data_IF_861034927062
#
_entry.id   IF_861034927062
#
_cell.length_a   1.000
_cell.length_b   1.000
_cell.length_c   1.000
_cell.angle_alpha   90.00
_cell.angle_beta   90.00
_cell.angle_gamma   90.00
#
_symmetry.space_group_name_H-M   'P 1'
#
loop_
_entity.id
_entity.type
_entity.pdbx_description
1 polymer ?
#
# COMPACT_ATOMS: atom_id res chain seq x y z
N UNK A 1 -25.18 -5.43 17.77
CA UNK A 1 -23.17 -4.77 17.78
C UNK A 1 -23.07 -3.66 19.16
N UNK A 2 -21.79 -3.90 19.09
CA UNK A 2 -21.29 -2.93 20.33
C UNK A 2 -21.47 -1.24 19.62
N UNK A 3 -21.55 -0.12 20.27
CA UNK A 3 -21.42 1.45 19.64
C UNK A 3 -20.18 1.11 19.01
N UNK A 4 -19.11 0.56 19.77
CA UNK A 4 -17.81 0.79 19.33
C UNK A 4 -17.52 0.34 18.08
N UNK A 5 -17.64 -0.95 18.20
CA UNK A 5 -17.54 -1.54 16.40
C UNK A 5 -17.98 -0.55 15.66
N UNK A 6 -19.01 -0.40 15.67
CA UNK A 6 -20.09 0.40 14.70
C UNK A 6 -19.28 1.92 14.53
N UNK A 7 -18.98 2.91 15.33
CA UNK A 7 -18.22 3.79 15.25
C UNK A 7 -16.91 3.70 14.40
N UNK A 8 -15.75 2.52 14.74
CA UNK A 8 -14.76 2.08 13.75
C UNK A 8 -14.82 1.62 12.57
N UNK A 9 -16.08 1.24 11.84
CA UNK A 9 -16.43 0.52 11.05
C UNK A 9 -16.71 1.74 9.86
N UNK A 10 -17.58 2.82 10.15
CA UNK A 10 -18.18 3.92 9.90
C UNK A 10 -16.76 4.66 9.37
N UNK A 11 -16.01 5.02 10.37
CA UNK A 11 -15.12 5.66 10.16
C UNK A 11 -13.63 5.17 9.51
N UNK A 12 -14.20 3.74 9.20
CA UNK A 12 -13.26 3.25 7.75
C UNK A 12 -14.00 2.91 6.50
N UNK A 13 -15.61 3.51 6.57
CA UNK A 13 -15.64 3.18 5.57
C UNK A 13 -16.88 1.41 5.15
N UNK A 14 -16.20 0.81 5.95
CA UNK A 14 -16.10 -0.57 5.45
C UNK A 14 -17.53 -1.05 6.49
N UNK A 15 -18.49 -1.75 5.43
CA UNK A 15 -19.57 -2.73 6.41
C UNK A 15 -18.56 -4.26 7.55
N UNK A 16 -19.87 -4.31 8.07
CA UNK A 16 -19.57 -5.73 8.66
C UNK A 16 -18.88 -6.90 8.03
N UNK A 17 -20.52 -6.85 7.35
CA UNK A 17 -20.29 -8.02 5.98
C UNK A 17 -19.23 -8.05 5.24
N UNK A 18 -18.42 -7.14 5.09
CA UNK A 18 -17.16 -7.54 4.48
C UNK A 18 -16.40 -8.07 5.48
N UNK A 19 -16.27 -8.07 6.53
CA UNK A 19 -15.44 -8.78 7.30
C UNK A 19 -16.13 -10.14 7.84
N UNK A 20 -16.72 -10.78 7.59
CA UNK A 20 -17.38 -12.19 7.68
C UNK A 20 -16.02 -13.07 7.43
N UNK A 21 -15.94 -12.94 6.25
CA UNK A 21 -14.74 -13.95 5.77
C UNK A 21 -13.56 -13.65 5.84
N UNK A 22 -13.43 -12.54 6.79
CA UNK A 22 -11.88 -12.82 7.21
C UNK A 22 -11.70 -13.02 8.12
N UNK A 23 -10.47 -13.69 8.65
CA UNK A 23 -10.10 -13.95 9.89
C UNK A 23 -9.91 -12.38 10.79
N UNK A 24 -10.19 -13.02 11.83
CA UNK A 24 -10.18 -12.16 12.85
C UNK A 24 -9.24 -11.20 13.29
N UNK A 25 -8.13 -11.39 13.43
CA UNK A 25 -7.21 -10.27 12.98
C UNK A 25 -6.77 -9.70 12.32
N UNK A 26 -6.90 -10.02 10.80
CA UNK A 26 -6.88 -9.44 9.40
C UNK A 26 -7.80 -8.35 9.89
N UNK A 27 -8.81 -8.53 10.24
CA UNK A 27 -10.57 -8.03 9.98
C UNK A 27 -9.72 -6.25 9.73
N UNK A 28 -8.99 -6.04 11.16
CA UNK A 28 -8.57 -4.25 11.05
C UNK A 28 -7.61 -4.03 9.99
N UNK A 29 -6.22 -4.73 9.67
CA UNK A 29 -5.83 -4.56 8.22
C UNK A 29 -6.22 -4.32 7.09
N UNK A 30 -7.62 -5.23 7.04
CA UNK A 30 -8.28 -5.44 5.79
C UNK A 30 -9.18 -3.68 6.03
N UNK A 31 -9.87 -3.69 6.88
CA UNK A 31 -11.03 -2.53 6.62
C UNK A 31 -9.54 -1.07 6.32
N UNK A 32 -8.37 -1.14 7.23
CA UNK A 32 -7.51 0.05 6.92
C UNK A 32 -7.25 -0.15 5.19
N UNK A 33 -7.14 -1.39 4.67
CA UNK A 33 -6.33 -1.66 3.14
C UNK A 33 -7.94 -1.00 1.98
N UNK A 34 -8.62 -1.14 2.46
CA UNK A 34 -9.78 -0.65 2.10
C UNK A 34 -10.18 0.61 2.06
N UNK A 35 -9.90 1.43 3.21
CA UNK A 35 -9.94 2.55 3.66
C UNK A 35 -8.86 3.62 2.81
N UNK A 36 -7.32 3.15 2.88
CA UNK A 36 -6.50 3.66 2.21
C UNK A 36 -6.88 3.51 0.62
N UNK A 37 -7.31 2.60 -0.22
CA UNK A 37 -7.37 1.91 -1.23
C UNK A 37 -8.50 3.26 -2.15
N UNK A 38 -9.67 3.59 -0.73
CA UNK A 38 -10.60 4.83 -1.27
C UNK A 38 -9.57 6.32 -1.21
N UNK A 39 -8.83 6.30 -0.01
CA UNK A 39 -8.41 8.09 0.51
C UNK A 39 -7.33 7.96 0.02
N UNK A 40 -6.64 7.28 -0.76
CA UNK A 40 -5.29 7.81 -0.78
C UNK A 40 -5.34 8.89 -1.88
N UNK A 41 -3.91 9.58 -1.58
CA UNK A 41 -3.68 10.54 -2.84
C UNK A 41 -2.34 10.89 -2.55
N UNK A 42 -1.28 10.63 -3.89
CA UNK A 42 -1.97 10.01 -5.10
C UNK A 42 -2.63 8.73 -5.17
N UNK A 43 -3.38 8.36 -6.32
CA UNK A 43 -4.45 7.15 -6.36
C UNK A 43 -3.88 5.59 -6.26
N UNK A 44 -4.03 4.67 -5.35
CA UNK A 44 -3.09 3.77 -5.36
C UNK A 44 -3.25 2.91 -6.24
N UNK A 45 -2.33 2.64 -7.52
CA UNK A 45 -2.53 1.84 -8.46
C UNK A 45 -2.36 0.42 -8.02
N UNK A 46 -2.94 -0.65 -9.08
CA UNK A 46 -3.68 -1.64 -8.89
C UNK A 46 -2.49 -2.98 -8.24
N UNK A 47 -0.76 -2.62 -8.80
CA UNK A 47 0.04 -3.13 -8.72
C UNK A 47 0.74 -2.97 -7.10
N UNK A 48 0.24 -1.97 -6.88
CA UNK A 48 0.54 -1.68 -5.10
C UNK A 48 -0.93 -2.35 -4.14
N UNK A 49 -2.09 -2.50 -4.65
CA UNK A 49 -2.38 -2.92 -3.64
C UNK A 49 -2.39 -5.03 -4.24
N UNK A 50 -2.31 -5.17 -5.04
CA UNK A 50 -2.41 -6.61 -5.19
C UNK A 50 -1.14 -7.17 -4.29
N UNK A 51 0.33 -6.40 -4.21
CA UNK A 51 1.56 -6.50 -3.56
C UNK A 51 1.38 -6.05 -1.92
N UNK A 52 0.29 -4.84 -1.59
CA UNK A 52 0.45 -5.44 -0.68
C UNK A 52 -0.71 -6.76 0.05
N UNK A 53 -1.87 -6.61 -0.54
CA UNK A 53 -2.79 -7.74 -0.33
C UNK A 53 -2.25 -9.29 0.04
N UNK A 54 -1.08 -9.32 -1.29
CA UNK A 54 -0.51 -10.52 -1.09
C UNK A 54 0.81 -11.11 0.54
N UNK A 55 1.23 -9.95 0.48
CA UNK A 55 1.79 -9.32 2.02
C UNK A 55 0.96 -9.72 2.95
N UNK A 56 -0.05 -9.51 2.63
CA UNK A 56 -1.06 -9.45 4.15
C UNK A 56 -1.30 -11.19 4.36
N UNK A 57 -1.64 -11.68 3.17
CA UNK A 57 -2.26 -12.97 2.90
C UNK A 57 -0.87 -14.32 3.01
N UNK A 58 0.52 -13.29 2.67
CA UNK A 58 1.75 -14.70 2.77
C UNK A 58 1.63 -14.73 4.68
N UNK A 59 1.57 -13.41 4.96
CA UNK A 59 1.73 -13.10 6.99
C UNK A 59 0.91 -14.53 7.49
N UNK A 60 -0.40 -14.32 6.90
CA UNK A 60 -1.26 -16.24 7.23
C UNK A 60 -0.50 -17.28 7.21
N UNK A 61 -0.08 -17.46 6.32
CA UNK A 61 0.49 -18.96 5.45
C UNK A 61 1.85 -18.98 5.95
N UNK A 62 2.72 -18.45 6.52
CA UNK A 62 4.21 -18.29 7.00
C UNK A 62 4.15 -19.70 7.02
N UNK A 63 4.08 -20.31 8.05
CA UNK A 63 4.53 -21.66 8.13
C UNK A 63 4.40 -22.05 7.45
N UNK A 64 4.13 -22.43 5.96
CA UNK A 64 4.45 -22.93 4.83
C UNK A 64 5.77 -22.71 4.17
N UNK A 65 6.67 -23.53 4.57
CA UNK A 65 8.72 -23.18 4.10
C UNK A 65 8.23 -22.90 2.90
N UNK A 66 7.74 -23.51 1.80
CA UNK A 66 7.48 -23.22 0.36
C UNK A 66 7.25 -21.96 0.01
N UNK A 67 6.45 -21.14 0.67
CA UNK A 67 6.22 -19.59 0.72
C UNK A 67 7.70 -18.55 0.90
N UNK A 68 8.13 -19.02 2.03
CA UNK A 68 9.57 -18.54 2.36
C UNK A 68 10.21 -19.03 1.30
N UNK A 69 10.70 -19.69 0.45
CA UNK A 69 11.59 -20.00 -0.88
C UNK A 69 11.04 -19.29 -2.17
N UNK A 70 9.56 -18.92 -2.21
CA UNK A 70 8.42 -18.38 -3.40
C UNK A 70 9.08 -16.99 -3.35
N UNK A 71 9.06 -16.40 -1.93
CA UNK A 71 9.14 -15.16 -1.59
C UNK A 71 10.49 -14.25 -1.65
N UNK A 72 11.67 -15.27 -0.79
CA UNK A 72 12.66 -15.20 -0.54
C UNK A 72 13.36 -15.98 -1.92
N UNK A 73 13.41 -16.33 -3.31
CA UNK A 73 14.03 -16.94 -3.94
C UNK A 73 15.57 -16.73 -3.91
N UNK A 74 16.51 -17.53 -2.85
CA UNK A 74 18.02 -17.47 -3.30
C UNK A 74 18.23 -16.72 -4.06
N UNK A 75 19.26 -15.35 -3.23
CA UNK A 75 19.59 -14.51 -4.09
C UNK A 75 21.05 -14.68 -4.84
N UNK A 76 20.78 -15.39 -5.87
CA UNK A 76 21.57 -15.50 -6.93
C UNK A 76 21.54 -14.42 -7.87
N UNK A 77 22.36 -13.08 -7.40
CA UNK A 77 22.34 -11.61 -8.15
C UNK A 77 22.63 -12.07 -9.44
N UNK A 78 21.26 -12.29 -10.14
CA UNK A 78 21.16 -11.88 -11.34
C UNK A 78 20.83 -10.59 -11.46
N UNK A 79 21.92 -9.94 -11.82
CA UNK A 79 21.77 -8.29 -12.12
C UNK A 79 20.13 -7.82 -12.08
N UNK A 80 20.19 -7.18 -11.29
CA UNK A 80 18.99 -5.81 -10.91
C UNK A 80 19.78 -4.86 -12.11
N UNK A 81 19.40 -4.93 -13.29
CA UNK A 81 19.49 -3.99 -14.25
C UNK A 81 18.62 -2.03 -13.05
N UNK A 82 19.68 -1.25 -12.65
CA UNK A 82 19.64 -0.30 -12.07
C UNK A 82 17.94 0.26 -12.27
N UNK A 83 17.21 -0.87 -12.03
CA UNK A 83 15.55 -0.19 -11.96
C UNK A 83 15.64 0.66 -10.67
N UNK A 84 15.47 2.07 -11.33
CA UNK A 84 15.62 3.16 -9.74
C UNK A 84 14.57 2.47 -8.25
N UNK A 85 14.63 2.78 -7.60
CA UNK A 85 13.82 2.79 -6.21
C UNK A 85 12.86 3.50 -6.85
N UNK A 86 11.40 2.58 -6.53
CA UNK A 86 10.07 2.90 -7.12
C UNK A 86 9.84 3.95 -5.28
N UNK A 87 9.80 5.32 -6.09
CA UNK A 87 9.72 6.12 -4.65
C UNK A 87 8.03 6.65 -5.08
N UNK A 88 7.23 5.94 -5.84
CA UNK A 88 5.55 6.22 -5.93
C UNK A 88 5.22 4.95 -5.01
N UNK A 89 6.01 3.91 -5.20
CA UNK A 89 5.57 2.32 -4.46
C UNK A 89 5.63 2.77 -3.05
N UNK A 90 6.51 3.51 -3.33
CA UNK A 90 7.59 3.63 -1.36
C UNK A 90 6.34 4.68 -0.72
N UNK A 91 6.31 5.96 -1.27
CA UNK A 91 4.78 6.87 -0.85
C UNK A 91 3.73 6.30 -1.15
N UNK A 92 3.28 5.63 -1.52
CA UNK A 92 1.61 4.62 -1.71
C UNK A 92 2.10 3.50 -0.05
N UNK A 93 2.45 2.94 -0.03
CA UNK A 93 3.06 2.28 1.39
C UNK A 93 3.38 3.14 2.54
N UNK A 94 3.74 3.60 2.59
CA UNK A 94 4.02 4.49 3.54
C UNK A 94 2.68 5.16 3.64
N UNK A 95 1.87 5.67 2.99
CA UNK A 95 0.37 5.79 3.45
C UNK A 95 -0.18 4.94 3.87
N UNK A 96 0.09 3.88 3.31
CA UNK A 96 -0.95 2.79 4.09
C UNK A 96 -0.47 2.69 5.31
N UNK A 97 1.09 2.88 5.68
CA UNK A 97 1.55 2.30 7.12
C UNK A 97 0.30 3.24 8.01
N UNK A 98 0.87 4.34 7.55
CA UNK A 98 0.28 5.51 8.26
C UNK A 98 -1.39 5.31 8.75
N UNK A 99 -1.96 5.19 7.49
CA UNK A 99 -3.48 4.64 8.16
C UNK A 99 -3.56 3.45 8.64
N UNK A 100 -2.66 1.97 8.80
CA UNK A 100 -2.60 0.92 9.78
C UNK A 100 -2.67 1.64 10.94
N UNK A 101 -1.49 2.49 11.47
CA UNK A 101 -1.21 3.09 12.38
C UNK A 101 -2.32 3.67 13.69
N UNK A 102 -3.15 4.47 12.18
CA UNK A 102 -4.23 5.50 12.97
C UNK A 102 -5.17 4.64 13.23
N UNK A 103 -5.54 3.85 12.23
CA UNK A 103 -6.61 2.38 12.51
C UNK A 103 -6.73 1.87 13.64
N UNK A 104 -5.17 1.09 14.04
CA UNK A 104 -4.68 0.44 15.00
C UNK A 104 -4.93 1.10 16.67
N UNK A 105 -4.58 2.61 16.45
CA UNK A 105 -4.81 3.54 17.94
C UNK A 105 -6.39 3.77 18.11
N UNK A 106 -6.99 3.89 16.66
CA UNK A 106 -8.86 4.06 17.18
C UNK A 106 -9.22 2.65 17.79
N UNK A 107 -8.90 1.80 17.03
CA UNK A 107 -9.27 0.05 17.74
C UNK A 107 -8.85 0.35 19.08
N UNK A 108 -7.62 0.76 19.34
CA UNK A 108 -7.65 0.73 20.69
C UNK A 108 -7.90 1.77 21.54
N UNK A 109 -8.27 3.15 20.92
CA UNK A 109 -9.27 3.61 22.08
C UNK A 109 -10.73 3.53 22.14
N UNK A 110 -11.35 3.21 21.35
CA UNK A 110 -12.40 2.14 21.13
C UNK A 110 -12.50 1.09 22.34
N UNK A 111 -11.27 0.95 22.64
CA UNK A 111 -11.09 -0.46 24.00
C UNK A 111 -11.59 -1.47 22.63
N UNK A 112 -10.70 -1.91 22.10
CA UNK A 112 -9.98 -3.05 20.56
C UNK A 112 -11.75 -3.63 20.61
N UNK A 113 -12.36 -3.00 19.67
CA UNK A 113 -13.57 -3.70 19.26
C UNK A 113 -13.20 -4.67 18.07
N UNK A 114 -12.01 -4.76 17.27
CA UNK A 114 -11.53 -5.35 16.90
C UNK A 114 -10.38 -6.13 17.68
N UNK A 115 -9.51 -7.47 16.89
CA UNK A 115 -8.76 -8.10 16.96
C UNK A 115 -7.30 -7.61 16.71
N UNK A 116 -6.39 -7.48 17.35
CA UNK A 116 -4.92 -6.90 17.00
C UNK A 116 -4.40 -7.24 16.00
N UNK A 117 -3.96 -6.73 14.70
CA UNK A 117 -3.11 -7.96 14.32
C UNK A 117 -1.65 -8.11 14.66
N UNK A 118 -0.90 -9.40 14.21
CA UNK A 118 0.70 -9.42 14.29
C UNK A 118 1.53 -8.63 13.37
N UNK A 119 2.21 -7.16 13.67
CA UNK A 119 2.31 -6.34 12.78
C UNK A 119 3.87 -7.23 12.14
N UNK A 120 4.33 -7.99 13.01
CA UNK A 120 5.75 -8.42 12.67
C UNK A 120 5.46 -9.42 11.38
N UNK A 121 4.44 -10.30 10.95
CA UNK A 121 4.31 -10.58 10.19
C UNK A 121 3.06 -10.22 9.23
N UNK A 122 2.88 -8.79 9.30
CA UNK A 122 1.77 -8.51 8.41
C UNK A 122 2.37 -7.47 7.36
N UNK A 123 3.68 -7.11 7.26
CA UNK A 123 4.43 -6.20 6.71
C UNK A 123 5.83 -6.64 6.49
N UNK A 124 6.20 -6.77 5.36
CA UNK A 124 7.65 -6.22 4.79
C UNK A 124 7.69 -5.42 3.90
N UNK A 125 8.96 -4.59 3.98
CA UNK A 125 8.98 -3.29 3.31
C UNK A 125 9.75 -3.71 2.02
N UNK A 126 10.97 -4.77 2.30
CA UNK A 126 11.58 -5.22 0.97
C UNK A 126 10.49 -5.95 0.16
N UNK A 127 9.98 -6.78 0.62
CA UNK A 127 9.33 -8.16 0.45
C UNK A 127 8.07 -7.22 -0.80
N UNK A 128 7.27 -6.52 -0.09
CA UNK A 128 6.46 -5.45 -0.83
C UNK A 128 6.51 -4.87 -1.89
N UNK A 129 7.61 -3.94 -1.94
CA UNK A 129 8.25 -3.54 -3.19
C UNK A 129 8.97 -4.44 -4.04
N UNK A 130 9.58 -5.34 -4.02
CA UNK A 130 9.68 -6.65 -4.95
C UNK A 130 8.31 -6.54 -5.71
N UNK A 131 7.05 -7.45 -4.51
CA UNK A 131 5.93 -7.94 -5.17
C UNK A 131 5.06 -6.91 -6.27
N UNK A 132 5.19 -5.53 -5.83
CA UNK A 132 4.78 -4.28 -6.45
C UNK A 132 5.58 -4.16 -7.73
N UNK A 133 7.20 -4.49 -7.92
CA UNK A 133 7.85 -4.06 -9.07
C UNK A 133 7.48 -5.50 -9.78
N UNK A 134 7.24 -6.59 -9.61
CA UNK A 134 6.96 -8.00 -10.48
C UNK A 134 5.25 -7.76 -10.85
N UNK A 135 4.52 -7.42 -10.06
CA UNK A 135 3.21 -6.87 -10.69
C UNK A 135 3.19 -6.06 -11.38
N UNK A 136 4.46 -5.25 -11.58
CA UNK A 136 4.21 -3.52 -12.75
C UNK A 136 4.84 -4.29 -13.93
N UNK A 137 5.65 -5.71 -13.96
CA UNK A 137 6.45 -6.19 -15.20
C UNK A 137 5.14 -6.92 -15.82
N UNK A 138 5.22 -8.17 -14.58
CA UNK A 138 4.12 -9.34 -14.66
C UNK A 138 2.71 -9.22 -13.86
N UNK A 139 1.93 -9.26 -14.51
CA UNK A 139 0.65 -9.25 -13.84
C UNK A 139 0.29 -10.44 -12.83
N UNK A 140 0.78 -11.31 -13.37
CA UNK A 140 0.15 -12.74 -11.98
C UNK A 140 0.53 -12.97 -10.98
N UNK A 141 -0.01 -13.48 -10.05
CA UNK A 141 0.63 -13.56 -8.25
C UNK A 141 0.82 -14.94 -8.15
N UNK A 142 0.43 -16.51 -9.28
CA UNK A 142 0.28 -17.46 -9.33
C UNK A 142 1.51 -17.69 -9.11
N UNK A 143 3.04 -17.01 -9.61
CA UNK A 143 4.33 -17.61 -9.10
C UNK A 143 4.84 -17.72 -7.76
N UNK A 144 3.70 -16.54 -6.82
CA UNK A 144 4.28 -16.40 -5.36
C UNK A 144 3.22 -17.15 -4.31
N UNK A 145 2.15 -17.66 -4.96
CA UNK A 145 1.14 -18.44 -4.19
C UNK A 145 1.52 -20.07 -4.04
N UNK A 146 1.95 -20.78 -3.31
CA UNK A 146 1.92 -21.59 -2.74
C UNK A 146 0.95 -23.00 -3.08
N UNK A 147 -0.03 -22.01 -2.22
CA UNK A 147 -1.08 -23.43 -2.18
C UNK A 147 -2.53 -22.38 -2.93
N UNK A 148 -3.49 -23.81 -3.23
CA UNK A 148 -4.96 -23.24 -3.95
C UNK A 148 -6.11 -22.40 -3.12
N UNK A 149 -5.65 -22.83 -1.30
CA UNK A 149 -6.36 -22.02 -0.37
C UNK A 149 -5.59 -20.71 -0.26
N UNK A 150 -4.84 -20.67 -0.55
CA UNK A 150 -3.82 -19.13 -0.14
C UNK A 150 -3.84 -18.20 -1.42
N UNK A 151 -4.05 -18.59 -2.73
CA UNK A 151 -5.01 -18.10 -4.23
C UNK A 151 -6.36 -18.07 -3.81
N UNK A 152 -7.39 -18.52 -3.51
CA UNK A 152 -8.65 -18.60 -3.09
C UNK A 152 -8.46 -17.30 -2.30
N UNK A 153 -8.00 -17.60 -1.05
CA UNK A 153 -8.09 -16.32 -0.06
C UNK A 153 -7.57 -14.67 -0.63
N UNK A 154 -6.72 -14.88 -1.33
CA UNK A 154 -6.26 -13.61 -2.06
C UNK A 154 -7.11 -12.65 -3.16
N UNK A 155 -7.67 -13.89 -3.80
CA UNK A 155 -8.62 -13.12 -4.61
C UNK A 155 -9.83 -12.86 -4.11
N UNK A 156 -10.16 -13.37 -3.04
CA UNK A 156 -11.85 -13.35 -2.11
C UNK A 156 -11.04 -12.02 -1.59
N UNK A 157 -10.07 -11.63 -0.60
CA UNK A 157 -9.33 -10.20 -0.50
C UNK A 157 -9.76 -9.15 -1.63
N UNK A 158 -9.23 -9.07 -2.79
CA UNK A 158 -8.96 -8.85 -3.53
C UNK A 158 -10.14 -8.27 -4.57
N UNK A 159 -11.33 -8.73 -4.74
CA UNK A 159 -12.28 -8.88 -5.76
C UNK A 159 -13.02 -7.74 -4.71
N UNK A 160 -12.98 -8.42 -3.13
CA UNK A 160 -13.46 -7.43 -1.98
C UNK A 160 -13.27 -5.98 -2.12
N UNK A 161 -12.20 -6.14 -2.14
CA UNK A 161 -11.42 -4.40 -1.91
C UNK A 161 -11.90 -3.53 -3.37
N UNK A 162 -11.82 -4.33 -4.54
CA UNK A 162 -11.82 -3.38 -5.67
C UNK A 162 -13.82 -3.45 -5.91
N UNK A 163 -14.22 -4.33 -5.12
CA UNK A 163 -15.56 -4.37 -5.14
C UNK A 163 -16.24 -2.81 -4.34
N UNK A 164 -15.42 -2.37 -3.23
CA UNK A 164 -15.72 -1.07 -2.13
C UNK A 164 -15.24 0.27 -3.20
N UNK A 165 -14.35 0.18 -4.37
CA UNK A 165 -14.30 1.36 -5.26
C UNK A 165 -15.56 1.14 -6.65
N UNK A 166 -15.08 2.16 -7.11
CA UNK A 166 -16.00 2.56 -8.46
C UNK A 166 -15.20 1.60 -9.57
N UNK A 167 -15.92 0.89 -10.50
CA UNK A 167 -15.60 0.14 -11.24
C UNK A 167 -14.29 0.71 -12.45
N UNK A 168 -14.45 2.69 -12.56
CA UNK A 168 -13.60 3.30 -13.41
C UNK A 168 -12.16 3.29 -12.39
N UNK A 169 -12.07 3.10 -11.12
CA UNK A 169 -11.60 3.34 -10.40
C UNK A 169 -9.58 2.62 -10.26
N UNK A 170 -9.09 1.87 -10.66
CA UNK A 170 -8.22 1.12 -11.54
C UNK A 170 -8.32 1.46 -13.06
N UNK A 171 -9.04 2.19 -13.87
CA UNK A 171 -9.00 2.33 -15.45
C UNK A 171 -8.05 3.49 -15.50
N UNK A 172 -7.13 3.19 -16.08
CA UNK A 172 -6.06 4.66 -16.72
C UNK A 172 -7.02 5.26 -17.67
N UNK A 173 -7.79 6.41 -17.37
CA UNK A 173 -7.98 7.38 -18.29
C UNK A 173 -7.19 7.56 -19.32
N UNK A 174 -7.47 7.31 -20.53
CA UNK A 174 -7.39 7.84 -22.08
C UNK A 174 -6.41 9.29 -21.71
N UNK A 175 -5.19 9.01 -22.00
CA UNK A 175 -4.30 10.50 -22.17
C UNK A 175 -4.79 10.81 -23.48
N UNK A 176 -6.07 12.49 -23.06
CA UNK A 176 -5.99 13.14 -23.97
C UNK A 176 -4.90 14.11 -24.33
N UNK A 177 -3.71 14.19 -25.12
CA UNK A 177 -2.94 14.36 -25.84
C UNK A 177 -3.30 15.96 -25.70
N UNK A 178 -2.43 16.78 -24.74
CA UNK A 178 -2.63 17.96 -24.57
C UNK A 178 -1.32 18.55 -25.86
N UNK A 179 -2.16 18.94 -26.81
CA UNK A 179 -0.99 19.87 -27.86
C UNK A 179 0.08 20.21 -27.44
N UNK A 180 1.10 20.59 -28.28
CA UNK A 180 2.65 20.91 -27.86
C UNK A 180 2.19 22.78 -28.35
N UNK A 181 1.75 22.73 -26.67
CA UNK A 181 1.97 24.65 -26.99
C UNK A 181 3.29 25.20 -28.24
N UNK A 182 2.75 25.63 -29.25
CA UNK A 182 3.64 26.44 -30.14
C UNK A 182 4.37 27.21 -29.26
N UNK A 183 5.87 26.86 -29.23
CA UNK A 183 7.22 28.52 -29.66
C UNK A 183 6.35 29.63 -30.09
N UNK A 184 6.22 31.05 -29.61
CA UNK A 184 6.02 32.23 -29.30
C UNK A 184 6.68 33.37 -28.60
N UNK A 185 7.85 33.56 -29.01
CA UNK A 185 8.40 35.09 -29.16
C UNK A 185 8.73 35.53 -27.76
N UNK A 186 9.40 36.29 -27.61
CA UNK A 186 10.38 37.07 -26.03
C UNK A 186 9.33 38.61 -26.18
N UNK A 187 9.20 38.77 -25.07
CA UNK A 187 8.55 40.29 -24.82
C UNK A 187 9.26 40.74 -23.49
N UNK A 188 10.05 41.61 -23.71
CA UNK A 188 11.06 42.17 -22.61
C UNK A 188 10.13 43.39 -21.60
N UNK A 189 9.60 43.18 -20.39
CA UNK A 189 9.83 43.94 -19.34
C UNK A 189 10.13 43.40 -17.91
N UNK A 190 10.51 45.19 -17.23
CA UNK A 190 11.43 45.04 -16.48
C UNK A 190 10.59 44.90 -14.46
N UNK A 191 11.73 44.31 -13.89
CA UNK A 191 11.97 44.70 -12.66
C UNK A 191 10.33 44.32 -11.48
N UNK A 192 10.42 43.95 -10.69
CA UNK A 192 9.99 43.82 -9.10
C UNK A 192 10.41 42.67 -8.51
N UNK A 193 10.73 42.77 -6.57
CA UNK A 193 11.45 42.03 -6.08
C UNK A 193 10.49 40.65 -5.53
N UNK A 194 11.18 39.56 -4.99
CA UNK A 194 10.91 38.20 -5.22
C UNK A 194 10.37 38.14 -3.87
N UNK A 195 9.47 37.45 -3.66
CA UNK A 195 8.54 37.18 -1.72
C UNK A 195 9.66 35.28 -2.03
N UNK A 196 9.69 35.58 -0.58
CA UNK A 196 10.77 34.39 0.03
C UNK A 196 9.91 33.09 -0.17
N UNK A 197 10.76 31.89 -1.11
CA UNK A 197 11.15 30.87 -0.66
C UNK A 197 11.19 30.28 0.62
N UNK A 198 9.63 29.85 1.35
CA UNK A 198 9.83 28.96 2.57
C UNK A 198 10.79 27.62 2.23
N UNK A 199 11.46 27.08 2.81
CA UNK A 199 12.39 25.67 2.70
C UNK A 199 11.89 25.53 3.78
N UNK A 200 11.44 24.32 3.69
CA UNK A 200 11.65 23.13 4.80
C UNK A 200 12.69 22.53 5.09
N UNK A 201 13.77 22.92 5.79
CA UNK A 201 14.62 22.32 6.12
C UNK A 201 14.45 21.09 6.84
N UNK A 202 14.53 19.71 6.13
CA UNK A 202 14.56 18.67 7.01
C UNK A 202 15.86 18.35 6.88
N UNK A 203 16.92 18.62 8.49
CA UNK A 203 18.17 18.47 8.32
C UNK A 203 18.87 16.92 8.85
N UNK A 204 18.93 16.98 7.33
CA UNK A 204 19.85 15.73 7.46
C UNK A 204 21.21 15.73 8.20
N UNK A 205 21.17 14.12 9.33
CA UNK A 205 22.30 14.65 10.20
C UNK A 205 22.62 12.80 10.36
N UNK A 206 23.70 12.81 10.07
CA UNK A 206 23.93 11.41 9.92
C UNK A 206 24.18 10.03 9.42
N UNK A 207 24.67 9.49 8.42
CA UNK A 207 24.23 8.47 7.53
C UNK A 207 24.89 7.17 8.39
N UNK A 208 24.70 6.82 9.93
CA UNK A 208 25.60 5.76 10.40
C UNK A 208 24.75 5.16 11.78
N UNK A 209 23.27 5.70 11.14
CA UNK A 209 22.09 5.09 12.39
C UNK A 209 21.27 4.56 11.82
N UNK A 210 21.53 3.83 10.74
CA UNK A 210 20.64 2.97 9.49
C UNK A 210 20.31 2.04 10.10
N UNK A 211 20.55 1.05 11.58
CA UNK A 211 19.57 0.33 12.30
C UNK A 211 18.41 0.98 13.15
N UNK A 212 17.45 0.37 13.01
CA UNK A 212 16.26 0.88 13.92
C UNK A 212 15.25 1.71 13.35
N UNK A 213 14.63 1.92 11.95
CA UNK A 213 13.34 2.34 11.85
C UNK A 213 12.78 1.47 12.24
N UNK A 214 12.00 1.68 13.73
CA UNK A 214 10.97 1.09 14.43
C UNK A 214 10.06 1.86 13.53
N UNK A 215 9.10 2.00 12.06
CA UNK A 215 8.31 1.82 11.94
C UNK A 215 7.32 0.72 11.60
N UNK A 216 6.78 0.20 13.07
CA UNK A 216 6.43 -1.25 13.28
C UNK A 216 7.15 -2.42 12.76
#
# INVERSE_FOLDING_TARGET
>A
MSCRLLLLLETLGVTKSLLESVPSHLQLPFAVTCYWTRSSEPKVEPHQLKALLLMIVSGEFFEDDSIVDNLFPNVKEKNVENTGFDLDAAHSFCQWQCCLQMGFYLNQLLGSPLAEPDLSRLYNGTLVHRLSQEFKSAPSAETFISSPKMTQFYQELLDTVKATVPPDFFQKKPQTKSKPCSKKRACNKTKGPRPAKTTWFYGASNPEQLEVITII
#
